data_IF_334669470684
#
_entry.id   IF_334669470684
#
_cell.length_a   1.000
_cell.length_b   1.000
_cell.length_c   1.000
_cell.angle_alpha   90.00
_cell.angle_beta   90.00
_cell.angle_gamma   90.00
#
_symmetry.space_group_name_H-M   'P 1'
#
loop_
_entity.id
_entity.type
_entity.pdbx_description
1 polymer ?
#
# COMPACT_ATOMS: atom_id res chain seq x y z
N UNK A 1 -4.69 -11.64 8.78
CA UNK A 1 -4.12 -10.38 8.38
C UNK A 1 -4.58 -9.25 8.93
N UNK A 2 -3.64 -8.54 9.32
CA UNK A 2 -3.80 -6.74 9.43
C UNK A 2 -4.06 -6.08 8.13
N UNK A 3 -5.24 -5.20 8.02
CA UNK A 3 -5.53 -4.30 6.93
C UNK A 3 -4.41 -3.02 6.56
N UNK A 4 -3.52 -3.32 7.23
CA UNK A 4 -2.48 -1.94 7.13
C UNK A 4 -2.95 -0.53 7.32
N UNK A 5 -1.90 0.29 7.62
CA UNK A 5 -2.43 1.51 8.41
C UNK A 5 -2.28 2.65 7.69
N UNK A 6 -2.78 4.00 7.89
CA UNK A 6 -2.69 4.79 6.46
C UNK A 6 -1.77 5.43 6.66
N UNK A 7 -0.80 5.81 5.32
CA UNK A 7 0.24 6.19 5.30
C UNK A 7 0.36 7.76 5.95
N UNK A 8 1.35 7.91 6.06
CA UNK A 8 1.93 9.04 6.52
C UNK A 8 2.22 10.51 5.24
N UNK A 9 2.16 11.39 5.91
CA UNK A 9 2.63 12.38 4.80
C UNK A 9 3.39 12.05 3.46
N UNK A 10 4.50 11.90 4.30
CA UNK A 10 6.11 11.40 3.77
C UNK A 10 5.90 10.34 2.68
N UNK A 11 5.14 9.32 3.07
CA UNK A 11 4.61 8.37 2.62
C UNK A 11 3.84 8.34 1.34
N UNK A 12 2.83 9.18 1.54
CA UNK A 12 2.07 9.52 0.43
C UNK A 12 2.54 10.19 -0.90
N UNK A 13 3.87 10.95 -0.34
CA UNK A 13 4.21 11.34 -1.53
C UNK A 13 5.23 10.81 -2.22
N UNK A 14 5.59 9.68 -1.71
CA UNK A 14 6.36 8.65 -2.17
C UNK A 14 5.39 7.89 -3.39
N UNK A 15 4.19 7.89 -2.93
CA UNK A 15 3.27 6.37 -3.38
C UNK A 15 2.80 7.46 -4.46
N UNK A 16 2.97 9.12 -4.56
CA UNK A 16 2.51 10.06 -5.48
C UNK A 16 3.35 9.96 -6.85
N UNK A 17 4.96 9.79 -6.46
CA UNK A 17 5.86 9.73 -7.17
C UNK A 17 6.14 8.24 -7.98
N UNK A 18 5.69 7.36 -7.60
CA UNK A 18 5.28 6.00 -7.86
C UNK A 18 4.10 5.96 -8.80
N UNK A 19 3.27 7.18 -8.81
CA UNK A 19 1.93 6.69 -9.82
C UNK A 19 1.07 6.18 -9.48
N UNK A 20 1.32 6.15 -8.09
CA UNK A 20 -0.17 5.57 -6.83
C UNK A 20 -1.12 6.67 -6.62
N UNK A 21 -2.42 6.33 -6.56
CA UNK A 21 -3.12 7.21 -5.56
C UNK A 21 -3.10 6.39 -4.33
N UNK A 22 -2.27 7.54 -3.14
CA UNK A 22 -2.15 7.28 -1.74
C UNK A 22 -3.40 7.16 -1.20
N UNK A 23 -4.53 8.27 -1.30
CA UNK A 23 -5.66 7.79 -1.07
C UNK A 23 -6.69 6.51 -1.26
N UNK A 24 -6.13 5.41 -2.11
CA UNK A 24 -6.48 4.52 -2.14
C UNK A 24 -5.63 3.07 -1.31
N UNK A 25 -4.69 3.21 -0.83
CA UNK A 25 -3.27 2.50 -0.87
C UNK A 25 -3.46 2.75 0.89
N UNK A 26 -3.10 1.62 1.82
CA UNK A 26 -2.68 1.34 3.01
C UNK A 26 -1.12 0.68 2.98
N UNK A 27 -0.45 1.32 4.01
CA UNK A 27 0.91 0.92 4.69
C UNK A 27 0.80 -0.45 4.88
N UNK A 28 1.12 -1.61 4.25
CA UNK A 28 1.51 -2.91 5.18
C UNK A 28 2.97 -2.94 5.64
N UNK A 29 3.88 -2.51 5.26
CA UNK A 29 4.85 -2.92 5.47
C UNK A 29 6.03 -1.65 5.39
N UNK A 30 7.21 -1.06 6.13
CA UNK A 30 7.82 0.37 5.79
C UNK A 30 8.98 -0.24 6.29
N UNK A 31 9.64 -0.74 5.52
CA UNK A 31 11.21 -0.61 5.50
C UNK A 31 12.46 0.31 4.64
N UNK A 32 13.62 0.11 5.00
CA UNK A 32 14.60 1.48 4.55
C UNK A 32 14.46 0.71 2.71
N UNK A 33 14.25 -0.27 2.47
CA UNK A 33 14.38 -0.81 1.30
C UNK A 33 13.11 -0.54 0.47
N UNK A 34 12.23 -0.65 0.82
CA UNK A 34 11.09 -0.91 0.36
C UNK A 34 9.69 -0.68 1.34
N UNK A 35 8.86 0.12 0.32
CA UNK A 35 7.81 0.61 1.17
C UNK A 35 6.03 -0.75 0.76
N UNK A 36 5.65 -1.62 1.34
CA UNK A 36 5.18 -2.55 0.98
C UNK A 36 3.60 -1.69 1.04
N UNK A 37 2.67 -1.60 -0.20
CA UNK A 37 1.57 -1.09 -0.27
C UNK A 37 0.16 -1.91 -0.56
N UNK A 38 -0.92 -1.47 -0.05
CA UNK A 38 -2.33 -3.07 -0.45
C UNK A 38 -3.17 -1.89 -0.66
N UNK A 39 -3.68 -1.73 -1.88
CA UNK A 39 -5.04 -0.94 -2.35
C UNK A 39 -6.44 -1.19 -1.37
N UNK A 40 -6.75 -0.35 -1.45
CA UNK A 40 -8.32 0.03 -0.64
C UNK A 40 -8.96 -1.67 -1.61
N UNK A 41 -9.08 -1.04 -2.81
CA UNK A 41 -9.98 -2.28 -3.74
C UNK A 41 -9.59 -3.49 -3.36
N UNK A 42 -8.59 -3.98 -3.47
CA UNK A 42 -7.97 -5.09 -3.14
C UNK A 42 -8.73 -5.55 -2.42
N UNK A 43 -8.59 -5.21 -1.26
CA UNK A 43 -9.03 -5.58 0.51
C UNK A 43 -10.75 -5.26 -0.08
N UNK A 44 -11.11 -4.87 -0.35
CA UNK A 44 -13.00 -5.09 -0.27
C UNK A 44 -13.20 -6.08 -1.32
N UNK A 45 -12.39 -6.20 -2.23
CA UNK A 45 -12.29 -7.75 -3.03
C UNK A 45 -12.13 -8.93 -2.43
N UNK A 46 -11.47 -8.91 -1.28
CA UNK A 46 -10.58 -10.24 -0.30
C UNK A 46 -12.17 -10.46 0.40
N UNK A 47 -13.15 -8.87 0.99
CA UNK A 47 -13.71 -9.63 2.07
C UNK A 47 -15.37 -9.87 1.21
N UNK A 48 -15.12 -9.33 0.03
CA UNK A 48 -16.57 -9.78 -0.89
C UNK A 48 -16.14 -11.39 -1.48
N UNK A 49 -14.86 -11.35 -1.95
CA UNK A 49 -15.07 -13.06 -3.11
C UNK A 49 -14.30 -13.77 -2.07
N UNK A 50 -13.64 -13.39 -0.96
CA UNK A 50 -12.42 -14.23 -0.51
C UNK A 50 -11.18 -14.50 -1.12
N UNK A 51 -11.04 -13.63 -2.05
CA UNK A 51 -9.69 -13.72 -2.56
C UNK A 51 -8.55 -12.56 -2.25
N UNK A 52 -7.27 -13.54 -1.90
CA UNK A 52 -6.15 -13.16 -0.99
C UNK A 52 -5.97 -11.30 -1.68
N UNK A 53 -6.15 -10.59 -0.86
CA UNK A 53 -5.52 -8.73 -1.73
C UNK A 53 -3.77 -8.90 -1.78
N UNK A 54 -3.56 -8.24 -2.73
CA UNK A 54 -2.39 -8.42 -3.54
C UNK A 54 -1.57 -6.88 -2.98
N UNK A 55 -0.48 -7.40 -2.16
CA UNK A 55 0.60 -5.80 -1.98
C UNK A 55 1.28 -5.46 -3.01
N UNK A 56 2.00 -4.56 -3.20
CA UNK A 56 2.55 -3.73 -4.32
C UNK A 56 3.92 -3.11 -2.91
N UNK A 57 5.50 -3.45 -3.91
CA UNK A 57 6.57 -3.15 -3.11
C UNK A 57 7.08 -1.76 -3.90
N UNK A 58 7.13 -0.67 -3.04
CA UNK A 58 7.62 0.34 -3.84
C UNK A 58 9.03 0.19 -3.51
N UNK A 59 10.03 -0.01 -4.52
CA UNK A 59 11.51 0.23 -3.89
C UNK A 59 11.99 1.22 -3.86
N UNK A 60 12.67 2.02 -2.63
CA UNK A 60 13.40 3.42 -2.50
C UNK A 60 14.49 3.19 -3.22
N UNK A 61 14.84 4.52 -4.09
CA UNK A 61 16.15 4.92 -4.22
C UNK A 61 16.82 6.06 -3.96
N UNK A 62 17.90 5.76 -3.14
CA UNK A 62 18.56 6.61 -3.16
C UNK A 62 19.12 8.08 -3.99
#
# INVERSE_FOLDING_TARGET
MKNGKHPTLAQKKFMKNCGLDPDDHLVVKNTQEFLEVVSKTSLKKEKIQGIKARTRKLYRQE
#
